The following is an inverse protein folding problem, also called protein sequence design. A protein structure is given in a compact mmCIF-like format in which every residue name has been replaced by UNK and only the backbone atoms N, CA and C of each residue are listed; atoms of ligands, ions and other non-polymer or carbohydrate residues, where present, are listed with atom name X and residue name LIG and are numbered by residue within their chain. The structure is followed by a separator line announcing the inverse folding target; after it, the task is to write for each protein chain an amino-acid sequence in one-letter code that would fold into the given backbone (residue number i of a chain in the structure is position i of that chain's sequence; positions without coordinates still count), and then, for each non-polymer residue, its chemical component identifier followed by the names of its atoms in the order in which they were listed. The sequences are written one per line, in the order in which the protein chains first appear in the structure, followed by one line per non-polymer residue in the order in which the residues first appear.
data_IF_185209718751
#
_entry.id   IF_185209718751
#
_cell.length_a   1.000
_cell.length_b   1.000
_cell.length_c   1.000
_cell.angle_alpha   90.00
_cell.angle_beta   90.00
_cell.angle_gamma   90.00
#
_symmetry.space_group_name_H-M   'P 1'
#
loop_
_entity.id
_entity.type
_entity.pdbx_description
1 polymer ?
#
# COMPACT_ATOMS: atom_id res chain seq x y z
N UNK A 1 5.49 -3.57 1.77
CA UNK A 1 4.01 -4.13 0.83
C UNK A 1 3.50 -5.23 1.26
N UNK A 2 3.08 -5.63 2.01
CA UNK A 2 2.60 -7.64 2.53
C UNK A 2 1.58 -7.20 1.43
N UNK A 3 1.48 -7.90 -0.22
CA UNK A 3 0.74 -8.76 -1.00
C UNK A 3 0.10 -10.10 -0.80
N UNK A 4 -0.91 -9.89 -0.51
CA UNK A 4 -1.96 -11.05 -0.26
C UNK A 4 -2.37 -11.75 -1.10
N UNK A 5 -1.94 -12.01 -2.48
CA UNK A 5 -2.95 -12.69 -3.74
C UNK A 5 -4.06 -13.87 -3.78
N UNK A 6 -5.11 -13.32 -3.97
CA UNK A 6 -5.90 -14.81 -4.64
C UNK A 6 -5.60 -15.64 -5.64
N UNK A 7 -4.51 -15.30 -6.75
CA UNK A 7 -4.18 -15.79 -7.58
C UNK A 7 -3.01 -16.43 -8.53
N UNK A 8 -3.07 -17.15 -9.27
CA UNK A 8 -1.99 -18.19 -9.73
C UNK A 8 -0.44 -18.04 -9.30
N UNK A 9 -0.04 -16.64 -9.51
CA UNK A 9 1.46 -16.26 -9.10
C UNK A 9 1.29 -14.94 -8.25
N UNK A 10 0.76 -15.12 -7.10
CA UNK A 10 1.39 -14.11 -6.22
C UNK A 10 2.67 -13.62 -6.48
N UNK A 11 3.35 -14.68 -6.28
CA UNK A 11 4.96 -14.21 -6.53
C UNK A 11 5.71 -13.01 -7.21
N UNK A 12 4.98 -13.00 -8.14
CA UNK A 12 5.89 -11.79 -9.39
C UNK A 12 6.04 -10.51 -8.39
N UNK A 13 5.20 -9.90 -8.44
CA UNK A 13 4.61 -8.10 -7.80
C UNK A 13 5.71 -8.37 -6.46
N UNK A 14 5.66 -9.50 -5.62
CA UNK A 14 6.11 -9.18 -4.32
C UNK A 14 7.83 -9.66 -4.42
N UNK A 15 8.13 -10.58 -5.06
CA UNK A 15 9.37 -10.41 -5.37
C UNK A 15 10.03 -9.40 -6.27
N UNK A 16 9.46 -8.81 -6.81
CA UNK A 16 9.92 -7.31 -7.61
C UNK A 16 9.97 -6.13 -6.34
N UNK A 17 9.38 -6.17 -5.50
CA UNK A 17 9.00 -5.64 -4.07
C UNK A 17 10.31 -6.01 -2.94
N UNK A 18 10.68 -7.05 -3.28
CA UNK A 18 11.84 -7.52 -2.16
C UNK A 18 13.01 -6.98 -2.74
N UNK A 19 13.15 -7.59 -3.98
CA UNK A 19 14.19 -6.84 -4.77
C UNK A 19 14.22 -5.20 -4.33
N UNK A 20 13.50 -4.39 -4.59
CA UNK A 20 13.48 -3.11 -3.94
C UNK A 20 14.03 -2.55 -2.87
N UNK A 21 13.54 -3.97 -1.81
CA UNK A 21 13.49 -3.73 -0.56
C UNK A 21 15.01 -3.87 -0.29
N UNK A 22 16.11 -5.03 -1.17
CA UNK A 22 17.22 -4.98 -0.86
C UNK A 22 18.12 -3.94 -1.13
N UNK A 23 17.69 -3.23 -2.43
CA UNK A 23 18.66 -2.10 -2.80
C UNK A 23 18.66 -1.06 -1.84
N UNK A 24 17.33 -0.75 -1.52
CA UNK A 24 17.16 0.64 -0.86
C UNK A 24 17.77 0.54 0.55
N UNK A 25 17.67 -1.32 1.00
CA UNK A 25 18.67 -1.52 2.40
C UNK A 25 19.99 -1.41 2.41
N UNK A 26 20.68 -1.47 1.11
CA UNK A 26 22.16 -1.69 0.77
C UNK A 26 22.29 0.32 0.39
N UNK A 27 21.87 0.65 0.09
CA UNK A 27 22.07 1.75 -0.88
C UNK A 27 22.00 3.04 -0.01
N UNK A 28 20.83 3.02 1.01
CA UNK A 28 20.12 3.76 2.15
C UNK A 28 20.74 3.73 2.94
N UNK A 29 21.42 2.33 3.25
CA UNK A 29 21.84 2.10 4.34
C UNK A 29 20.46 1.77 5.82
N UNK A 30 19.14 1.17 5.02
CA UNK A 30 17.62 1.09 5.63
C UNK A 30 18.40 -0.13 6.72
N UNK A 31 17.44 -0.36 7.92
CA UNK A 31 17.38 -1.53 8.94
C UNK A 31 16.03 -1.86 8.42
N UNK A 32 15.34 -2.82 8.92
CA UNK A 32 13.84 -3.54 8.88
C UNK A 32 12.98 -2.47 9.84
N UNK A 33 13.71 -1.30 10.70
CA UNK A 33 12.81 -0.60 11.49
C UNK A 33 12.38 0.55 10.68
N UNK A 34 13.00 0.91 9.53
CA UNK A 34 12.79 2.28 9.22
C UNK A 34 11.44 2.03 7.92
N UNK A 35 11.09 0.73 7.72
CA UNK A 35 10.42 0.37 6.74
C UNK A 35 9.01 -0.18 7.44
N UNK A 36 7.88 0.81 6.54
CA UNK A 36 6.77 -0.16 7.03
C UNK A 36 5.84 -0.81 5.61
N UNK A 37 4.91 -1.85 6.27
CA UNK A 37 4.64 -2.53 4.61
C UNK A 37 3.24 -2.25 4.94
N UNK A 38 2.50 -1.39 4.11
CA UNK A 38 1.35 -0.82 3.88
C UNK A 38 0.70 -2.23 2.94
N UNK A 39 -0.47 -2.54 3.07
CA UNK A 39 -0.95 -3.74 2.33
C UNK A 39 -1.92 -3.01 1.25
N UNK A 40 -1.19 -3.74 -0.29
CA UNK A 40 -1.89 -3.70 -1.04
C UNK A 40 -1.72 -4.74 -2.08
N UNK A 41 -2.39 -4.91 -3.47
CA UNK A 41 -2.74 -6.13 -4.16
C UNK A 41 -2.64 -6.03 -5.49
N UNK A 42 -2.24 -6.43 -6.36
CA UNK A 42 -1.91 -5.98 -7.74
C UNK A 42 -2.26 -6.95 -8.80
N UNK A 43 -2.66 -6.83 -9.54
CA UNK A 43 -2.60 -7.98 -11.13
C UNK A 43 -1.91 -8.06 -12.06
N UNK A 44 -1.99 -8.95 -12.24
CA UNK A 44 -1.14 -9.02 -13.82
C UNK A 44 -1.55 -8.39 -15.13
N UNK A 45 -1.48 -8.08 -15.27
CA UNK A 45 -1.91 -7.37 -17.18
C UNK A 45 -0.91 -8.12 -18.12
N UNK A 46 -0.84 -8.91 -18.55
CA UNK A 46 0.13 -9.38 -19.37
C UNK A 46 1.69 -9.22 -18.72
N UNK A 47 2.99 -8.50 -18.99
CA UNK A 47 3.71 -8.66 -18.44
C UNK A 47 4.10 -7.66 -17.42
N UNK A 48 2.96 -6.51 -17.23
CA UNK A 48 2.86 -5.41 -16.00
C UNK A 48 2.20 -5.93 -14.77
N UNK A 49 2.36 -5.14 -13.30
CA UNK A 49 1.37 -5.25 -12.25
C UNK A 49 0.76 -3.56 -12.48
N UNK A 50 -0.49 -4.11 -12.66
CA UNK A 50 -1.64 -2.88 -12.10
C UNK A 50 -2.31 -3.05 -10.88
N UNK A 51 -2.70 -2.14 -10.38
CA UNK A 51 -2.96 -1.60 -9.03
C UNK A 51 -4.58 -2.42 -8.88
N UNK A 52 -4.87 -3.43 -7.92
CA UNK A 52 -6.17 -4.34 -7.91
C UNK A 52 -7.37 -3.33 -7.48
N UNK A 53 -6.84 -2.37 -6.24
CA UNK A 53 -7.91 -1.20 -5.86
C UNK A 53 -6.57 -0.28 -5.66
N UNK A 54 -7.65 0.73 -5.36
CA UNK A 54 -6.34 2.27 -5.10
C UNK A 54 -5.27 1.85 -4.67
N UNK A 55 -4.20 2.26 -5.41
CA UNK A 55 -3.22 1.92 -4.32
C UNK A 55 -2.65 3.65 -3.52
N UNK A 56 -2.70 2.43 -2.16
CA UNK A 56 -2.54 3.34 -0.89
C UNK A 56 -0.91 3.97 -0.52
N UNK A 57 0.12 3.13 -1.60
CA UNK A 57 1.26 4.26 -1.11
C UNK A 57 1.59 5.22 -2.01
N UNK A 58 0.90 5.28 -3.46
CA UNK A 58 0.49 6.65 -3.94
C UNK A 58 -0.24 7.85 -3.57
N UNK A 59 0.08 8.11 -1.86
CA UNK A 59 -0.24 8.96 -1.66
C UNK A 59 0.41 10.43 -1.02
N UNK A 60 -0.45 11.52 -0.87
CA UNK A 60 0.14 13.09 -1.07
C UNK A 60 0.59 13.10 0.62
N UNK A 61 1.69 13.68 0.56
CA UNK A 61 2.44 14.21 1.73
C UNK A 61 2.96 15.49 1.94
N UNK A 62 1.85 15.93 3.26
CA UNK A 62 1.56 17.29 3.76
C UNK A 62 2.02 17.40 4.96
N UNK A 63 3.59 17.24 5.48
CA UNK A 63 4.28 16.87 6.46
C UNK A 63 3.31 16.20 7.78
N UNK A 64 2.65 15.95 8.35
CA UNK A 64 2.15 15.28 9.33
C UNK A 64 0.80 14.55 8.83
N UNK A 65 0.19 15.34 7.40
CA UNK A 65 -1.11 15.06 7.33
C UNK A 65 -0.86 14.08 5.64
N UNK A 66 -1.36 12.75 5.88
CA UNK A 66 -1.29 11.97 4.74
C UNK A 66 -2.72 11.89 3.50
N UNK A 67 -2.81 12.05 2.42
CA UNK A 67 -3.50 12.12 1.51
C UNK A 67 -3.88 10.86 0.98
N UNK A 68 -4.21 9.81 1.38
CA UNK A 68 -4.41 8.42 0.67
C UNK A 68 -5.33 7.85 0.23
N UNK A 69 -5.46 6.94 -1.36
CA UNK A 69 -6.21 6.63 -1.85
C UNK A 69 -7.27 5.88 -1.00
N UNK A 70 -8.18 5.65 -1.48
CA UNK A 70 -9.25 5.27 -0.53
C UNK A 70 -9.46 3.65 -1.13
N UNK A 71 -9.46 2.69 -0.33
CA UNK A 71 -9.02 1.41 -0.73
C UNK A 71 -10.25 0.47 -1.72
N UNK A 72 -11.38 0.77 -1.04
CA UNK A 72 -13.01 0.19 -0.97
C UNK A 72 -12.24 -1.20 -0.55
N UNK A 73 -11.96 -1.26 0.53
CA UNK A 73 -11.75 -2.31 1.04
C UNK A 73 -12.96 -3.06 1.92
N UNK A 74 -12.87 -4.61 1.84
CA UNK A 74 -14.07 -5.15 2.82
C UNK A 74 -14.27 -4.41 4.13
N UNK A 75 -15.89 -4.98 4.17
CA UNK A 75 -16.42 -3.68 5.73
C UNK A 75 -16.40 -4.99 6.74
N UNK A 76 -15.95 -4.35 7.41
CA UNK A 76 -16.02 -5.85 8.96
C UNK A 76 -16.21 -4.41 9.85
N UNK A 77 -17.13 -4.77 11.15
CA UNK A 77 -17.59 -4.03 11.83
C UNK A 77 -18.57 -2.70 11.20
N UNK A 78 -18.59 -2.35 10.49
CA UNK A 78 -18.92 -1.31 9.81
C UNK A 78 -17.52 -0.37 9.17
N UNK A 79 -16.29 -0.87 8.93
CA UNK A 79 -15.37 -0.51 9.00
C UNK A 79 -14.84 -0.59 7.86
N UNK A 80 -13.77 0.19 7.02
CA UNK A 80 -12.99 -0.85 5.94
C UNK A 80 -11.58 -1.34 6.90
N UNK A 81 -11.30 -2.58 6.12
CA UNK A 81 -10.58 -3.34 7.23
C UNK A 81 -8.88 -2.38 6.70
N UNK A 82 -8.80 -2.54 5.22
CA UNK A 82 -7.74 -2.11 4.79
C UNK A 82 -7.33 -0.34 5.15
N UNK A 83 -8.65 0.30 5.47
CA UNK A 83 -7.95 1.89 6.41
C UNK A 83 -7.93 1.62 7.87
N UNK A 84 -7.96 1.01 8.42
CA UNK A 84 -8.39 0.38 9.93
C UNK A 84 -6.94 0.08 10.00
N UNK A 85 -6.36 -0.92 9.25
CA UNK A 85 -4.78 -1.38 9.20
C UNK A 85 -3.59 -0.57 8.86
N UNK A 86 -4.07 0.35 7.95
CA UNK A 86 -2.86 1.66 7.47
C UNK A 86 -2.76 2.52 8.65
N UNK A 87 -4.36 3.19 9.10
CA UNK A 87 -4.31 4.05 10.69
C UNK A 87 -3.66 3.25 11.88
N UNK A 88 -3.81 1.86 11.97
CA UNK A 88 -2.84 1.36 13.15
C UNK A 88 -1.44 0.98 12.79
N UNK A 89 -0.96 1.62 11.44
CA UNK A 89 0.49 1.43 11.46
C UNK A 89 0.75 2.79 11.52
N UNK A 90 0.40 3.98 10.71
CA UNK A 90 1.15 5.37 10.86
C UNK A 90 0.61 6.27 11.60
N UNK A 91 -0.81 6.04 12.17
CA UNK A 91 -1.35 7.23 13.63
C UNK A 91 -0.26 7.15 14.29
N UNK A 92 0.24 6.07 15.08
CA UNK A 92 0.73 5.72 16.24
C UNK A 92 2.95 6.66 16.06
N UNK A 93 2.92 6.89 14.83
CA UNK A 93 3.65 7.56 14.53
C UNK A 93 3.94 9.50 14.44
N UNK A 94 2.51 9.71 14.98
CA UNK A 94 1.92 10.66 14.91
C UNK A 94 1.59 11.77 13.26
N UNK A 95 0.85 10.31 12.75
CA UNK A 95 1.00 11.06 10.93
C UNK A 95 -0.81 10.85 11.13
N UNK A 96 -1.90 11.81 10.59
CA UNK A 96 -2.90 12.23 10.19
C UNK A 96 -3.43 11.40 8.65
N UNK A 97 -4.48 10.50 9.15
CA UNK A 97 -4.82 9.43 8.02
C UNK A 97 -5.88 10.28 7.24
N UNK A 98 -5.86 10.97 6.37
CA UNK A 98 -7.22 11.13 5.56
C UNK A 98 -7.12 10.27 3.89
N UNK A 99 -8.33 9.19 3.75
CA UNK A 99 -8.83 8.45 2.63
C UNK A 99 -9.56 9.06 1.89
N UNK A 100 -9.18 9.50 0.45
CA UNK A 100 -9.60 10.63 -0.43
C UNK A 100 -9.89 9.34 -1.54
N UNK A 101 -11.66 9.65 -2.13
CA UNK A 101 -12.06 9.00 -3.08
C UNK A 101 -11.55 9.93 -4.79
N UNK A 102 -10.70 8.84 -4.97
CA UNK A 102 -9.97 8.82 -6.61
C UNK A 102 -10.28 8.19 -7.10
N UNK A 103 -11.50 6.73 -7.19
CA UNK A 103 -11.38 5.98 -7.96
C UNK A 103 -11.93 5.76 -9.32
N UNK A 104 -12.83 7.20 -9.43
CA UNK A 104 -13.23 7.15 -11.28
C UNK A 104 -12.83 8.54 -11.67
N UNK A 105 -11.84 8.94 -10.92
CA UNK A 105 -11.07 10.09 -11.03
C UNK A 105 -9.49 9.49 -11.89
N UNK A 106 -8.81 8.64 -10.82
CA UNK A 106 -7.33 8.25 -11.14
C UNK A 106 -7.33 6.88 -10.92
N UNK A 107 -7.88 5.98 -10.64
CA UNK A 107 -7.68 4.65 -10.55
C UNK A 107 -8.22 3.75 -11.89
N UNK A 108 -9.85 3.91 -12.32
CA UNK A 108 -10.05 3.57 -13.53
C UNK A 108 -9.48 3.69 -14.91
#
# INVERSE_FOLDING_TARGET
PVVTSLLPNPFFPQSCIDWNRHALKEELGLTEQDIIDIPQLFVLNSSRADAFFPDMVNMIVLGKHLGIPKPFGPIVDGWCCLEENVRSLLEPLGLTCTFINDFFSYHT
#
